data_IF_385193497903
#
_entry.id   IF_385193497903
#
_cell.length_a   1.000
_cell.length_b   1.000
_cell.length_c   1.000
_cell.angle_alpha   90.00
_cell.angle_beta   90.00
_cell.angle_gamma   90.00
#
_symmetry.space_group_name_H-M   'P 1'
#
loop_
_entity.id
_entity.type
_entity.pdbx_description
1 polymer ?
#
# COMPACT_ATOMS: atom_id res chain seq x y z
N UNK A 1 19.27 16.21 38.13
CA UNK A 1 18.22 16.34 37.24
C UNK A 1 18.49 15.99 36.39
N UNK A 2 17.26 14.79 35.94
CA UNK A 2 17.75 13.92 34.26
C UNK A 2 16.24 14.70 34.03
N UNK A 3 16.66 15.46 32.73
CA UNK A 3 16.08 16.68 31.66
C UNK A 3 15.63 16.54 30.90
N UNK A 4 14.71 16.50 29.99
CA UNK A 4 14.65 16.49 28.45
C UNK A 4 13.90 15.39 27.41
N UNK A 5 14.74 14.41 27.06
CA UNK A 5 14.51 13.75 26.40
C UNK A 5 13.59 12.69 26.12
N UNK A 6 12.78 12.17 27.35
CA UNK A 6 11.91 11.01 27.44
C UNK A 6 10.76 11.95 27.35
N UNK A 7 10.25 12.93 27.51
CA UNK A 7 8.80 13.26 27.43
C UNK A 7 8.47 13.55 26.04
N UNK A 8 9.71 13.76 25.19
CA UNK A 8 10.03 14.45 23.47
C UNK A 8 9.08 12.74 22.96
N UNK A 9 9.75 12.05 23.14
CA UNK A 9 9.39 10.56 22.79
C UNK A 9 8.33 10.25 22.88
N UNK A 10 7.50 10.25 24.19
CA UNK A 10 6.27 10.32 24.76
C UNK A 10 5.37 10.82 23.95
N UNK A 11 5.49 12.53 23.41
CA UNK A 11 4.46 13.11 22.79
C UNK A 11 4.55 12.73 21.35
N UNK A 12 5.62 12.29 20.83
CA UNK A 12 5.54 11.86 19.44
C UNK A 12 4.83 10.31 19.26
N UNK A 13 4.76 9.99 20.48
CA UNK A 13 3.63 8.58 20.48
C UNK A 13 2.28 8.40 20.24
N UNK A 14 1.92 9.86 21.43
CA UNK A 14 0.34 9.79 20.86
C UNK A 14 0.47 10.57 19.49
N UNK A 15 -0.52 9.44 18.73
CA UNK A 15 -1.22 9.78 17.07
C UNK A 15 -2.51 9.89 17.50
N UNK A 16 -2.59 11.44 17.79
CA UNK A 16 -4.38 11.10 17.36
C UNK A 16 -5.14 10.48 16.17
N UNK A 17 -5.92 10.31 16.79
CA UNK A 17 -7.35 8.86 15.72
C UNK A 17 -8.24 9.95 15.69
N UNK A 18 -8.52 10.38 13.79
CA UNK A 18 -9.39 11.06 13.50
C UNK A 18 -10.36 10.00 12.57
N UNK A 19 -11.54 9.65 13.59
CA UNK A 19 -12.58 8.65 12.23
C UNK A 19 -13.15 9.51 11.63
N UNK A 20 -13.04 9.61 10.24
CA UNK A 20 -13.69 9.81 8.82
C UNK A 20 -14.82 9.21 8.90
N UNK A 21 -15.28 8.42 9.56
CA UNK A 21 -16.78 7.84 9.20
C UNK A 21 -17.59 8.23 10.24
N UNK A 22 -17.16 9.04 11.36
CA UNK A 22 -17.90 9.85 12.01
C UNK A 22 -18.69 11.54 11.81
N UNK A 23 -17.27 12.23 11.39
CA UNK A 23 -17.20 13.52 10.64
C UNK A 23 -17.45 13.60 9.21
N UNK A 24 -18.17 14.72 8.67
CA UNK A 24 -18.46 14.83 7.25
C UNK A 24 -16.98 15.55 6.77
N UNK A 25 -16.88 15.38 5.86
CA UNK A 25 -15.30 16.05 4.45
C UNK A 25 -15.02 17.31 5.23
N UNK A 26 -16.10 18.18 5.03
CA UNK A 26 -15.99 19.71 5.76
C UNK A 26 -15.29 19.70 7.14
N UNK A 27 -15.79 19.18 8.31
CA UNK A 27 -15.25 18.62 9.59
C UNK A 27 -14.35 18.36 9.79
N UNK A 28 -13.79 17.17 8.98
CA UNK A 28 -12.67 16.64 8.96
C UNK A 28 -11.28 17.84 8.46
N UNK A 29 -11.88 18.35 7.04
CA UNK A 29 -11.07 19.34 6.24
C UNK A 29 -10.32 20.25 7.54
N UNK A 30 -12.00 20.91 8.46
CA UNK A 30 -11.34 22.49 9.42
C UNK A 30 -10.75 21.75 10.40
N UNK A 31 -11.13 20.38 10.47
CA UNK A 31 -9.84 20.08 12.41
C UNK A 31 -8.67 20.19 11.60
N UNK A 32 -8.49 19.07 10.68
CA UNK A 32 -7.25 19.37 10.15
C UNK A 32 -6.37 20.70 9.70
N UNK A 33 -7.10 21.21 9.52
CA UNK A 33 -6.52 22.82 9.01
C UNK A 33 -6.05 23.30 10.13
N UNK A 34 -7.05 23.51 11.35
CA UNK A 34 -6.49 23.75 12.18
C UNK A 34 -5.25 23.33 13.44
N UNK A 35 -4.99 21.98 12.92
CA UNK A 35 -3.65 21.76 13.21
C UNK A 35 -2.51 21.86 12.46
N UNK A 36 -2.46 22.27 11.33
CA UNK A 36 -1.54 22.64 10.24
C UNK A 36 -1.28 23.98 10.98
N UNK A 37 -1.96 24.44 11.40
CA UNK A 37 -1.91 26.19 11.76
C UNK A 37 -0.89 26.18 12.97
N UNK A 38 -1.59 24.91 13.57
CA UNK A 38 -0.32 24.58 15.27
C UNK A 38 0.72 23.82 14.91
N UNK A 39 1.12 23.07 13.77
CA UNK A 39 1.71 22.28 13.68
C UNK A 39 2.45 22.74 12.34
N UNK A 40 3.58 22.88 11.98
CA UNK A 40 4.29 23.57 10.88
C UNK A 40 4.32 22.17 10.23
N UNK A 41 4.43 20.85 10.24
CA UNK A 41 4.41 19.50 9.68
C UNK A 41 3.34 18.71 10.13
N UNK A 42 2.28 18.04 9.34
CA UNK A 42 1.09 17.25 9.63
C UNK A 42 1.77 16.22 8.82
N UNK A 43 1.43 14.87 9.29
CA UNK A 43 1.63 13.29 8.98
C UNK A 43 0.10 12.50 9.09
N UNK A 44 -0.06 12.61 7.60
CA UNK A 44 -1.42 11.55 7.58
C UNK A 44 -1.17 10.02 7.43
N UNK A 45 -1.23 9.19 8.32
CA UNK A 45 -1.54 8.20 8.55
C UNK A 45 -2.55 6.68 9.05
N UNK A 46 -2.37 5.23 8.75
CA UNK A 46 -4.04 4.14 8.92
C UNK A 46 -3.94 4.29 7.81
N UNK A 47 -5.04 3.30 7.66
CA UNK A 47 -5.26 2.22 6.36
C UNK A 47 -6.12 3.24 5.20
N UNK A 48 -4.90 2.53 4.10
CA UNK A 48 -5.56 2.72 3.13
C UNK A 48 -7.44 2.80 3.21
N UNK A 49 -8.09 4.06 2.40
CA UNK A 49 -9.39 4.47 2.40
C UNK A 49 -10.11 4.90 3.85
N UNK A 50 -9.06 5.30 4.87
CA UNK A 50 -9.41 6.38 5.79
C UNK A 50 -9.32 7.95 4.85
N UNK A 51 -9.12 8.19 3.69
CA UNK A 51 -9.13 9.27 3.14
C UNK A 51 -7.98 10.35 3.40
N UNK A 52 -6.69 10.23 3.39
CA UNK A 52 -5.66 10.76 3.42
C UNK A 52 -5.15 11.69 1.87
N UNK A 53 -5.10 10.92 1.40
CA UNK A 53 -4.65 12.31 -0.11
C UNK A 53 -6.06 13.11 -0.21
N UNK A 54 -7.63 12.48 -0.19
CA UNK A 54 -8.43 13.05 -0.27
C UNK A 54 -8.66 14.40 0.22
N UNK A 55 -8.45 14.29 1.87
CA UNK A 55 -8.16 14.99 2.87
C UNK A 55 -7.26 15.96 2.86
N UNK A 56 -6.17 15.71 2.52
CA UNK A 56 -4.99 16.60 1.92
C UNK A 56 -5.08 17.16 1.10
N UNK A 57 -5.29 17.16 -0.13
CA UNK A 57 -5.76 17.61 -1.12
C UNK A 57 -6.89 18.65 -0.70
N UNK A 58 -7.72 18.71 -0.36
CA UNK A 58 -9.19 19.47 0.18
C UNK A 58 -8.57 20.70 1.06
N UNK A 59 -7.11 20.29 1.93
CA UNK A 59 -6.74 21.39 2.97
C UNK A 59 -6.17 22.11 2.31
N UNK A 60 -5.40 22.02 0.90
CA UNK A 60 -4.08 22.65 0.34
C UNK A 60 -4.88 24.48 0.12
N UNK A 61 -4.42 25.46 0.38
CA UNK A 61 -4.66 26.62 0.44
C UNK A 61 -3.15 27.33 0.66
N UNK A 62 -3.46 28.28 0.83
CA UNK A 62 -1.81 29.48 1.00
C UNK A 62 -1.12 29.17 1.80
N UNK A 63 -1.36 28.87 2.51
CA UNK A 63 -0.46 28.61 3.83
C UNK A 63 0.20 27.22 3.61
N UNK A 64 -0.01 26.09 2.60
CA UNK A 64 0.35 25.11 2.29
C UNK A 64 1.85 25.47 1.51
N UNK A 65 2.75 25.59 1.59
CA UNK A 65 4.11 24.86 0.79
C UNK A 65 4.30 23.43 0.19
N UNK A 66 4.43 21.93 0.86
CA UNK A 66 4.13 21.14 -0.12
C UNK A 66 3.50 20.10 0.96
N UNK A 67 3.03 18.92 -0.52
CA UNK A 67 2.25 18.09 0.13
C UNK A 67 2.94 16.44 -0.56
N UNK A 68 3.28 15.68 0.05
CA UNK A 68 3.74 15.04 -0.21
C UNK A 68 3.40 13.34 0.08
N UNK A 69 3.54 12.71 -0.94
CA UNK A 69 2.59 11.09 -0.93
C UNK A 69 4.18 10.13 -0.77
N UNK A 70 4.07 8.90 0.06
CA UNK A 70 4.81 7.55 0.00
C UNK A 70 4.63 6.86 -1.48
N UNK A 71 5.89 6.60 -1.58
CA UNK A 71 5.53 5.73 -3.01
C UNK A 71 5.11 4.18 -2.89
N UNK A 72 4.37 3.35 -1.56
CA UNK A 72 4.04 1.92 -1.59
C UNK A 72 2.71 2.32 -1.35
N UNK A 73 2.03 1.17 -2.31
CA UNK A 73 1.10 1.75 -2.59
C UNK A 73 -0.63 0.81 -1.45
N UNK A 74 0.09 -0.12 -0.17
CA UNK A 74 -0.58 -0.55 0.52
C UNK A 74 -0.93 0.61 1.38
N UNK A 75 -0.49 1.57 2.02
CA UNK A 75 -1.06 2.23 3.05
C UNK A 75 -0.52 3.99 2.97
N UNK A 76 0.76 5.01 1.66
CA UNK A 76 0.74 5.85 1.39
C UNK A 76 0.72 6.88 2.38
N UNK A 77 1.66 6.99 3.49
CA UNK A 77 1.47 8.49 4.26
C UNK A 77 1.47 9.47 3.90
N UNK A 78 1.04 10.54 4.18
CA UNK A 78 0.66 11.79 3.32
C UNK A 78 1.31 13.11 4.44
N UNK A 79 2.43 14.04 3.64
CA UNK A 79 2.96 14.61 4.50
C UNK A 79 2.41 16.19 4.32
N UNK A 80 1.80 17.01 5.04
CA UNK A 80 1.34 18.33 4.18
C UNK A 80 2.32 18.86 5.34
N UNK A 81 3.44 20.57 4.68
CA UNK A 81 4.02 21.33 5.28
C UNK A 81 3.75 22.70 5.01
N UNK A 82 3.74 23.36 6.24
CA UNK A 82 3.63 24.60 5.91
C UNK A 82 4.24 25.40 5.47
N UNK A 83 3.87 26.47 4.61
CA UNK A 83 4.70 27.17 3.54
C UNK A 83 6.14 28.15 3.99
N UNK A 84 5.77 29.17 4.86
CA UNK A 84 6.38 29.37 6.20
C UNK A 84 7.45 28.27 6.41
N UNK A 85 7.35 27.39 6.50
CA UNK A 85 8.64 26.46 7.38
C UNK A 85 9.37 25.94 6.37
N UNK A 86 8.51 25.59 4.79
CA UNK A 86 9.23 25.28 3.81
C UNK A 86 10.52 25.79 3.49
N UNK A 87 10.32 27.63 3.51
CA UNK A 87 11.02 28.13 3.38
C UNK A 87 12.08 28.14 4.47
N UNK A 88 11.93 28.11 5.41
CA UNK A 88 13.17 28.01 6.25
C UNK A 88 13.68 26.30 6.23
N UNK A 89 13.15 25.51 5.63
CA UNK A 89 13.81 24.07 5.76
C UNK A 89 14.86 24.34 4.78
N UNK A 90 14.43 25.17 3.38
CA UNK A 90 15.08 25.50 2.23
C UNK A 90 16.21 26.27 2.20
N UNK A 91 16.35 26.92 3.32
CA UNK A 91 17.59 27.80 3.94
C UNK A 91 18.56 27.21 4.66
N UNK A 92 18.00 25.77 5.31
CA UNK A 92 19.00 24.84 6.24
C UNK A 92 19.63 24.07 5.50
N UNK A 93 21.12 24.02 5.43
CA UNK A 93 21.89 22.92 4.70
C UNK A 93 21.67 21.58 5.82
N UNK A 94 21.34 20.73 5.40
CA UNK A 94 21.44 19.38 5.81
C UNK A 94 23.18 18.62 5.54
N UNK A 95 23.35 18.42 4.05
CA UNK A 95 24.96 18.50 3.78
C UNK A 95 25.48 18.88 2.32
N UNK A 96 26.75 17.98 2.69
CA UNK A 96 27.36 19.00 1.26
C UNK A 96 27.87 17.43 0.60
N UNK A 97 26.77 17.49 -0.61
CA UNK A 97 26.55 15.86 -1.37
C UNK A 97 27.74 15.96 -2.70
N UNK A 98 29.24 15.08 -2.56
CA UNK A 98 29.44 14.85 -3.61
C UNK A 98 28.74 14.28 -5.06
N UNK A 99 28.64 15.01 -6.20
CA UNK A 99 28.37 14.33 -7.16
C UNK A 99 29.98 13.53 -8.00
N UNK A 100 28.97 12.75 -8.91
CA UNK A 100 30.34 11.83 -9.79
C UNK A 100 30.39 12.59 -10.85
N UNK A 101 30.54 13.92 -11.02
CA UNK A 101 30.85 14.53 -12.33
C UNK A 101 32.37 15.71 -11.10
N UNK A 102 33.65 15.95 -11.72
CA UNK A 102 34.96 16.40 -11.73
C UNK A 102 34.33 18.07 -12.39
N UNK A 103 35.32 18.89 -11.80
CA UNK A 103 36.09 20.07 -12.53
C UNK A 103 37.47 19.92 -12.54
N UNK A 104 38.09 19.72 -13.33
CA UNK A 104 39.55 18.91 -13.56
C UNK A 104 39.18 17.97 -12.31
N UNK A 105 40.00 18.33 -11.54
CA UNK A 105 40.95 16.86 -10.20
C UNK A 105 39.94 17.45 -9.03
N UNK A 106 39.33 18.07 -8.98
CA UNK A 106 38.05 18.51 -7.99
C UNK A 106 36.88 18.22 -8.20
N UNK A 107 36.20 17.12 -7.38
CA UNK A 107 34.99 16.44 -7.20
C UNK A 107 33.87 17.93 -7.26
N UNK A 108 32.79 18.20 -7.64
CA UNK A 108 31.97 18.99 -7.68
C UNK A 108 30.69 18.64 -6.88
N UNK A 109 29.99 19.48 -5.48
CA UNK A 109 29.60 19.19 -4.72
C UNK A 109 28.39 19.88 -4.49
N UNK A 110 26.69 19.19 -4.30
CA UNK A 110 25.23 20.10 -4.26
C UNK A 110 25.41 19.76 -2.29
N UNK A 111 24.96 21.47 -2.65
CA UNK A 111 24.35 21.58 -1.12
C UNK A 111 23.21 20.67 -0.85
N UNK A 112 22.86 19.83 0.18
CA UNK A 112 21.48 19.47 -0.01
C UNK A 112 20.73 20.20 1.55
N UNK A 113 19.53 20.36 1.63
CA UNK A 113 19.02 21.01 2.64
C UNK A 113 17.91 20.26 3.32
N UNK A 114 17.64 20.41 4.46
CA UNK A 114 16.51 19.58 5.22
C UNK A 114 15.53 19.47 4.70
N UNK A 115 15.05 20.13 3.53
CA UNK A 115 13.97 20.15 2.90
C UNK A 115 14.08 18.95 2.13
N UNK A 116 15.54 18.71 1.40
CA UNK A 116 15.56 17.79 0.33
C UNK A 116 15.57 16.31 0.74
N UNK A 117 15.93 16.33 2.15
CA UNK A 117 16.22 15.23 2.82
C UNK A 117 15.19 14.49 3.69
N UNK A 118 13.72 15.71 3.84
CA UNK A 118 12.62 15.42 4.31
C UNK A 118 11.81 15.09 2.86
N UNK A 119 11.72 15.47 2.09
CA UNK A 119 11.22 14.70 0.66
C UNK A 119 12.00 13.55 0.26
N UNK A 120 12.99 13.67 -0.08
CA UNK A 120 13.88 11.87 0.25
C UNK A 120 13.27 10.88 0.62
N UNK A 121 13.15 11.56 2.34
CA UNK A 121 12.93 10.09 3.29
C UNK A 121 11.18 10.08 2.82
N UNK A 122 10.61 11.11 2.23
CA UNK A 122 9.12 10.41 1.88
C UNK A 122 8.44 10.12 0.85
N UNK A 123 9.76 10.03 -0.24
CA UNK A 123 9.42 9.49 -1.10
C UNK A 123 10.06 8.06 -1.74
N UNK A 124 11.31 7.69 -0.55
CA UNK A 124 12.43 6.57 -0.51
C UNK A 124 11.52 5.73 0.09
N UNK A 125 10.62 6.05 1.35
CA UNK A 125 9.80 5.34 1.95
C UNK A 125 8.71 3.83 1.34
N UNK A 126 9.50 3.19 1.54
CA UNK A 126 8.78 1.55 0.93
C UNK A 126 7.81 1.25 2.31
N UNK A 127 6.79 1.75 2.15
CA UNK A 127 5.94 1.63 2.94
C UNK A 127 4.94 0.21 3.06
N UNK A 128 5.08 -0.63 3.04
CA UNK A 128 4.15 -2.22 3.00
C UNK A 128 3.60 -1.82 4.07
N UNK A 129 2.38 -1.78 4.19
CA UNK A 129 1.06 -1.52 5.39
C UNK A 129 1.48 -1.18 6.45
N UNK A 130 1.63 0.32 6.10
CA UNK A 130 1.66 1.25 7.35
C UNK A 130 2.99 0.96 8.30
N UNK A 131 4.31 -0.01 8.09
CA UNK A 131 5.57 0.10 8.61
C UNK A 131 6.41 1.25 8.87
N UNK A 132 6.67 1.88 7.54
CA UNK A 132 7.21 2.78 7.50
C UNK A 132 6.95 3.90 8.15
N UNK A 133 5.37 4.40 8.52
CA UNK A 133 5.16 5.45 9.17
C UNK A 133 5.70 5.90 10.50
N UNK A 134 5.80 5.28 11.57
CA UNK A 134 6.86 5.00 12.66
C UNK A 134 7.90 6.16 12.89
N UNK A 135 8.55 5.00 11.52
CA UNK A 135 9.97 5.72 11.32
C UNK A 135 10.63 6.65 10.47
N UNK A 136 9.48 7.15 9.66
CA UNK A 136 9.17 8.38 9.36
C UNK A 136 8.88 9.57 9.77
N UNK A 137 7.82 9.58 10.75
CA UNK A 137 7.56 10.27 11.70
C UNK A 137 8.66 10.51 12.47
N UNK A 138 9.29 9.62 13.16
CA UNK A 138 10.86 9.61 13.84
C UNK A 138 11.46 10.51 13.07
N UNK A 139 11.84 10.12 11.75
CA UNK A 139 13.05 10.84 10.81
C UNK A 139 12.79 12.05 10.61
N UNK A 140 11.65 12.51 10.27
CA UNK A 140 11.27 13.87 10.16
C UNK A 140 11.34 14.51 11.33
N UNK A 141 10.63 13.88 12.35
CA UNK A 141 10.95 14.62 14.05
C UNK A 141 12.50 15.04 13.78
N UNK A 142 13.28 13.97 13.82
CA UNK A 142 14.73 14.09 13.94
C UNK A 142 15.35 15.52 13.25
N UNK A 143 15.20 15.60 12.07
CA UNK A 143 15.77 16.55 11.01
C UNK A 143 14.50 17.75 11.28
N UNK A 144 13.96 17.78 11.73
CA UNK A 144 13.37 19.43 11.79
C UNK A 144 13.33 19.56 13.23
N UNK A 145 13.37 18.85 14.49
CA UNK A 145 13.34 19.60 15.91
C UNK A 145 14.83 20.31 15.98
N UNK A 146 15.95 20.27 15.08
CA UNK A 146 16.81 21.26 14.84
C UNK A 146 16.60 23.00 14.71
N UNK A 147 15.29 22.84 13.89
CA UNK A 147 14.43 23.79 13.45
C UNK A 147 13.43 24.27 14.43
N UNK A 148 12.97 23.55 15.48
CA UNK A 148 12.37 24.04 16.91
C UNK A 148 11.11 23.46 16.11
N UNK A 149 10.76 22.54 15.12
CA UNK A 149 9.36 21.93 15.10
C UNK A 149 9.38 20.35 15.07
N UNK A 150 8.30 20.20 15.82
CA UNK A 150 7.79 18.67 16.10
C UNK A 150 6.57 18.36 15.09
N UNK A 151 6.62 17.23 13.87
CA UNK A 151 5.83 16.62 13.18
C UNK A 151 4.53 16.66 14.11
N UNK A 152 3.24 16.52 13.81
CA UNK A 152 2.07 15.88 13.85
C UNK A 152 1.71 15.00 13.56
N UNK A 153 1.96 13.89 13.97
CA UNK A 153 0.92 12.32 13.29
C UNK A 153 -0.25 12.38 13.55
N UNK A 154 -1.35 12.20 12.93
CA UNK A 154 -2.60 12.01 12.88
C UNK A 154 -3.36 10.66 12.01
N UNK A 155 -3.25 9.81 12.63
CA UNK A 155 -4.35 8.46 12.29
C UNK A 155 -5.89 8.74 11.67
N UNK A 156 -6.29 8.35 9.94
CA UNK A 156 -7.48 8.75 9.78
C UNK A 156 -7.94 7.25 9.31
N UNK A 157 -9.02 6.56 10.22
CA UNK A 157 -10.03 5.66 10.01
C UNK A 157 -11.10 6.06 9.96
N UNK A 158 -12.14 4.85 9.84
CA UNK A 158 -12.75 4.61 9.06
C UNK A 158 -14.12 3.27 9.67
N UNK A 159 -14.79 3.02 9.38
CA UNK A 159 -15.74 1.62 9.58
C UNK A 159 -15.34 0.89 8.34
N UNK A 160 -15.41 -0.71 8.71
CA UNK A 160 -14.51 -1.26 8.08
C UNK A 160 -15.60 -1.40 6.44
N UNK A 161 -16.73 -1.44 6.70
CA UNK A 161 -18.12 -1.07 5.48
C UNK A 161 -17.28 -0.09 4.60
N UNK A 162 -17.21 0.70 5.64
CA UNK A 162 -17.12 2.28 4.78
C UNK A 162 -15.63 2.09 4.20
N UNK A 163 -14.58 1.63 4.35
CA UNK A 163 -13.67 1.44 3.96
C UNK A 163 -13.64 0.80 2.66
N UNK A 164 -14.03 -0.14 2.42
CA UNK A 164 -14.77 -1.21 1.68
C UNK A 164 -15.19 -0.37 0.66
N UNK A 165 -16.40 -0.12 0.93
CA UNK A 165 -17.04 0.99 -0.42
C UNK A 165 -16.18 2.22 -0.60
N UNK A 166 -15.16 2.86 0.25
CA UNK A 166 -14.69 4.21 -0.36
C UNK A 166 -13.66 2.91 -1.21
N UNK A 167 -12.83 2.30 -1.15
CA UNK A 167 -11.87 1.33 -2.00
C UNK A 167 -12.11 1.15 -2.83
N UNK A 168 -13.31 0.45 -3.47
CA UNK A 168 -14.41 0.37 -4.71
C UNK A 168 -15.00 1.40 -5.12
N UNK A 169 -15.11 2.63 -4.53
CA UNK A 169 -15.09 3.76 -5.04
C UNK A 169 -14.16 4.70 -5.66
N UNK A 170 -13.23 4.60 -5.44
CA UNK A 170 -12.14 5.57 -5.43
C UNK A 170 -12.20 5.82 -6.70
N UNK A 171 -12.43 5.29 -8.06
CA UNK A 171 -12.06 5.41 -9.28
C UNK A 171 -13.16 6.50 -10.13
N UNK A 172 -14.00 6.74 -9.38
CA UNK A 172 -14.98 7.49 -9.83
C UNK A 172 -15.12 9.15 -9.17
N UNK A 173 -13.98 9.63 -8.01
CA UNK A 173 -13.60 10.75 -7.92
C UNK A 173 -12.07 11.01 -8.54
N UNK A 174 -11.04 10.12 -8.67
CA UNK A 174 -10.31 10.56 -9.39
C UNK A 174 -9.83 11.18 -10.02
N UNK A 175 -11.03 11.86 -10.85
CA UNK A 175 -10.57 12.73 -11.74
C UNK A 175 -10.92 14.19 -10.95
N UNK A 176 -11.69 14.37 -10.18
CA UNK A 176 -12.30 15.63 -9.57
C UNK A 176 -11.30 15.91 -8.72
N UNK A 177 -10.13 14.60 -7.37
CA UNK A 177 -9.25 14.78 -6.67
C UNK A 177 -7.81 15.59 -7.79
N UNK A 178 -7.32 14.66 -8.85
CA UNK A 178 -6.31 15.42 -9.66
C UNK A 178 -6.56 16.67 -9.98
N UNK A 179 -7.67 17.39 -10.32
CA UNK A 179 -7.65 18.33 -11.01
C UNK A 179 -7.64 19.23 -9.95
N UNK A 180 -8.30 19.04 -8.61
CA UNK A 180 -8.52 20.07 -7.58
C UNK A 180 -6.73 20.28 -7.01
N UNK A 181 -6.20 18.72 -7.28
CA UNK A 181 -4.69 19.09 -6.88
C UNK A 181 -3.78 20.21 -8.01
N UNK A 182 -4.06 19.68 -9.02
CA UNK A 182 -3.56 20.52 -10.49
C UNK A 182 -3.70 21.96 -9.88
N UNK A 183 -4.90 22.60 -9.48
CA UNK A 183 -5.58 23.50 -9.70
C UNK A 183 -5.07 24.30 -8.57
N UNK A 184 -4.95 23.62 -7.51
CA UNK A 184 -4.25 24.48 -5.87
C UNK A 184 -2.98 24.54 -5.83
N UNK A 185 -2.47 23.54 -6.48
CA UNK A 185 -0.65 23.81 -7.30
C UNK A 185 -0.17 24.67 -7.63
N UNK A 186 -0.92 25.43 -9.30
CA UNK A 186 -1.15 26.51 -9.74
C UNK A 186 -1.68 27.49 -8.93
N UNK A 187 -2.93 27.78 -8.18
CA UNK A 187 -3.25 28.86 -7.75
C UNK A 187 -2.44 29.24 -6.40
N UNK A 188 -1.51 28.31 -5.41
CA UNK A 188 -1.00 28.88 -4.26
C UNK A 188 0.51 28.62 -4.45
N UNK A 189 1.12 27.53 -5.39
CA UNK A 189 2.49 27.31 -5.80
C UNK A 189 2.98 26.35 -4.62
N UNK A 190 1.97 25.39 -4.32
CA UNK A 190 2.67 24.13 -3.84
C UNK A 190 3.42 23.13 -4.45
N UNK A 191 4.39 23.02 -4.01
CA UNK A 191 4.81 21.41 -4.47
C UNK A 191 4.43 20.13 -4.20
N UNK A 192 4.29 19.84 -4.99
CA UNK A 192 3.61 17.87 -4.39
C UNK A 192 4.58 16.82 -5.46
N UNK A 193 4.97 15.67 -4.40
CA UNK A 193 5.69 14.82 -5.11
C UNK A 193 4.01 13.45 -5.66
N UNK A 194 3.16 13.65 -5.77
CA UNK A 194 2.26 12.97 -5.97
C UNK A 194 2.25 12.32 -7.36
N UNK A 195 2.42 10.94 -7.12
CA UNK A 195 2.56 9.91 -8.59
C UNK A 195 1.57 9.22 -8.78
N UNK A 196 0.53 9.10 -8.04
CA UNK A 196 -0.15 8.26 -8.34
C UNK A 196 -1.71 8.27 -7.52
N UNK A 197 -2.69 8.73 -8.34
CA UNK A 197 -4.18 9.13 -7.99
C UNK A 197 -4.91 7.78 -7.90
N UNK A 198 -5.17 6.77 -7.41
CA UNK A 198 -6.03 5.52 -7.98
C UNK A 198 -6.58 5.81 -8.49
N UNK A 199 -7.20 5.68 -9.71
CA UNK A 199 -7.80 5.84 -10.59
C UNK A 199 -7.89 7.09 -11.75
N UNK A 200 -6.75 7.43 -11.58
CA UNK A 200 -6.52 8.55 -12.53
C UNK A 200 -5.55 8.37 -13.47
N UNK A 201 -5.27 8.55 -14.98
CA UNK A 201 -4.48 8.33 -15.91
C UNK A 201 -3.12 9.03 -15.79
N UNK A 202 -2.13 8.23 -15.52
CA UNK A 202 -0.40 7.97 -15.13
C UNK A 202 0.39 9.45 -15.89
N UNK A 203 -0.45 9.69 -17.58
CA UNK A 203 0.03 10.85 -17.99
C UNK A 203 -0.52 12.19 -17.76
N UNK A 204 -1.47 11.90 -16.95
CA UNK A 204 -2.34 13.54 -16.43
C UNK A 204 -1.37 13.72 -15.24
N UNK A 205 -1.44 12.93 -14.24
CA UNK A 205 -0.46 12.75 -13.23
C UNK A 205 0.74 13.35 -13.49
N UNK A 206 1.73 12.68 -14.73
CA UNK A 206 2.41 13.02 -14.47
C UNK A 206 2.85 14.82 -15.82
N UNK A 207 2.30 15.05 -16.24
CA UNK A 207 2.32 16.25 -17.47
C UNK A 207 1.67 17.43 -16.42
N UNK A 208 0.80 17.17 -15.41
CA UNK A 208 0.03 18.04 -14.31
C UNK A 208 -0.52 19.54 -15.23
N UNK A 209 -0.90 19.58 -16.73
CA UNK A 209 -0.79 20.47 -17.82
C UNK A 209 -2.52 20.82 -17.30
N UNK A 210 -3.29 19.75 -17.22
CA UNK A 210 -4.75 19.61 -16.90
C UNK A 210 -5.34 18.08 -16.31
N UNK A 211 -6.59 17.75 -16.65
CA UNK A 211 -7.11 16.42 -16.52
C UNK A 211 -8.09 16.01 -17.93
N UNK A 212 -7.78 15.23 -18.18
CA UNK A 212 -8.99 15.18 -19.58
C UNK A 212 -9.52 13.72 -18.83
N UNK A 213 -10.80 13.99 -20.33
CA UNK A 213 -12.17 12.98 -20.08
C UNK A 213 -11.55 11.66 -19.70
N UNK A 214 -11.66 10.56 -19.11
CA UNK A 214 -11.16 9.61 -18.68
C UNK A 214 -12.26 8.37 -19.65
N UNK A 215 -11.94 7.79 -20.19
CA UNK A 215 -12.19 6.53 -20.74
C UNK A 215 -12.22 5.30 -20.08
N UNK A 216 -13.14 4.55 -19.47
CA UNK A 216 -13.38 3.47 -18.57
C UNK A 216 -11.62 2.97 -18.54
N UNK A 217 -11.11 2.09 -19.72
CA UNK A 217 -10.05 1.50 -19.93
C UNK A 217 -8.74 1.95 -19.81
N UNK A 218 -8.76 3.27 -19.40
CA UNK A 218 -7.51 4.17 -19.14
C UNK A 218 -7.12 4.35 -17.95
N UNK A 219 -8.02 3.92 -16.54
CA UNK A 219 -7.56 4.05 -15.40
C UNK A 219 -6.44 2.89 -14.34
N UNK A 220 -5.70 3.82 -13.48
CA UNK A 220 -4.45 2.69 -12.83
C UNK A 220 -5.50 2.17 -12.20
N UNK A 221 -5.34 0.68 -12.21
CA UNK A 221 -5.80 -0.73 -11.49
C UNK A 221 -7.09 -0.28 -10.75
N UNK A 222 -8.40 -0.84 -11.13
CA UNK A 222 -9.69 -1.45 -10.51
C UNK A 222 -10.11 -2.69 -10.60
N UNK A 223 -11.23 -3.13 -9.87
CA UNK A 223 -11.90 -4.23 -10.00
C UNK A 223 -11.87 -4.73 -11.26
N UNK A 224 -11.83 -3.94 -12.27
CA UNK A 224 -12.17 -3.90 -13.98
C UNK A 224 -10.69 -4.19 -14.47
N UNK A 225 -9.72 -4.70 -13.59
CA UNK A 225 -8.41 -5.38 -14.29
C UNK A 225 -8.45 -6.95 -13.76
N UNK A 226 -9.89 -7.11 -13.04
CA UNK A 226 -9.79 -8.84 -13.48
C UNK A 226 -10.96 -8.92 -14.73
N UNK A 227 -10.79 -10.45 -15.06
CA UNK A 227 -11.01 -10.80 -16.29
C UNK A 227 -12.67 -10.37 -15.25
N UNK A 228 -12.99 -11.24 -14.25
CA UNK A 228 -14.10 -11.75 -13.97
C UNK A 228 -13.94 -12.12 -12.46
N UNK A 229 -15.16 -12.02 -11.49
CA UNK A 229 -15.31 -12.66 -10.04
C UNK A 229 -16.04 -13.17 -10.38
N UNK A 230 -16.26 -14.42 -9.42
CA UNK A 230 -17.12 -15.94 -9.67
C UNK A 230 -17.54 -15.99 -8.04
N UNK A 231 -18.88 -15.78 -7.83
CA UNK A 231 -19.46 -15.86 -6.80
C UNK A 231 -18.94 -17.20 -6.01
N UNK A 232 -18.53 -17.17 -4.96
CA UNK A 232 -18.52 -18.33 -4.00
C UNK A 232 -19.46 -18.84 -3.16
N UNK A 233 -20.93 -18.40 -3.41
CA UNK A 233 -21.63 -18.50 -2.43
C UNK A 233 -22.12 -20.00 -2.68
N UNK A 234 -22.40 -21.11 -2.07
CA UNK A 234 -22.78 -22.50 -1.61
C UNK A 234 -21.65 -23.25 -2.56
N UNK A 235 -20.14 -22.66 -2.60
CA UNK A 235 -19.14 -23.61 -3.24
C UNK A 235 -18.45 -24.00 -2.17
N UNK A 236 -18.08 -25.55 -2.21
CA UNK A 236 -17.26 -25.71 -1.62
C UNK A 236 -15.39 -25.72 -1.75
N UNK A 237 -14.88 -25.76 -0.67
CA UNK A 237 -13.28 -25.78 -1.40
C UNK A 237 -12.72 -26.93 -2.54
N UNK A 238 -13.22 -27.60 -2.84
CA UNK A 238 -12.90 -28.81 -3.71
C UNK A 238 -13.54 -27.91 -4.97
N UNK A 239 -14.68 -27.45 -5.53
CA UNK A 239 -15.40 -26.51 -6.35
C UNK A 239 -14.40 -25.44 -6.53
N UNK A 240 -13.80 -24.63 -5.48
CA UNK A 240 -13.32 -23.40 -5.77
C UNK A 240 -11.74 -23.69 -6.43
N UNK A 241 -11.32 -24.76 -6.29
CA UNK A 241 -9.96 -25.37 -6.91
C UNK A 241 -9.95 -26.18 -8.29
N UNK A 242 -11.12 -26.89 -8.36
CA UNK A 242 -11.07 -27.45 -9.95
C UNK A 242 -11.82 -26.36 -10.50
N UNK A 243 -12.13 -25.41 -10.24
CA UNK A 243 -12.69 -24.22 -10.98
C UNK A 243 -11.22 -23.29 -11.26
N UNK A 244 -10.63 -23.30 -10.18
CA UNK A 244 -9.26 -22.82 -10.20
C UNK A 244 -8.15 -23.36 -11.46
N UNK A 245 -8.15 -24.65 -11.48
CA UNK A 245 -7.65 -25.62 -12.00
C UNK A 245 -7.52 -25.48 -13.46
N UNK A 246 -8.96 -25.65 -13.96
CA UNK A 246 -9.82 -25.30 -15.25
C UNK A 246 -9.39 -24.24 -15.92
N UNK A 247 -9.39 -22.78 -15.13
CA UNK A 247 -9.16 -21.30 -15.32
C UNK A 247 -7.57 -21.53 -16.24
N UNK A 248 -6.72 -22.03 -15.46
CA UNK A 248 -5.57 -22.14 -15.42
C UNK A 248 -5.40 -22.62 -16.53
N UNK A 249 -5.58 -23.96 -16.83
CA UNK A 249 -5.84 -24.94 -17.97
C UNK A 249 -6.10 -24.21 -19.31
N UNK A 250 -7.35 -23.72 -19.04
CA UNK A 250 -8.34 -23.44 -20.19
C UNK A 250 -7.83 -22.35 -21.09
N UNK A 251 -7.13 -20.98 -19.99
CA UNK A 251 -7.13 -19.58 -20.10
C UNK A 251 -5.95 -19.43 -19.72
N UNK A 252 -4.73 -19.69 -19.22
CA UNK A 252 -4.21 -19.40 -18.92
C UNK A 252 -4.18 -18.09 -18.38
N UNK A 253 -5.27 -17.91 -17.19
CA UNK A 253 -5.20 -16.83 -16.38
C UNK A 253 -4.56 -17.27 -15.07
N UNK A 254 -4.39 -16.15 -14.33
CA UNK A 254 -4.43 -16.61 -12.60
C UNK A 254 -5.40 -16.24 -12.27
N UNK A 255 -6.22 -16.70 -10.72
CA UNK A 255 -7.11 -16.94 -10.39
C UNK A 255 -6.80 -17.11 -9.03
N UNK A 256 -7.82 -16.83 -7.78
CA UNK A 256 -7.44 -16.82 -6.45
C UNK A 256 -8.48 -16.70 -5.87
N UNK A 257 -8.57 -17.13 -3.80
CA UNK A 257 -9.36 -16.73 -3.59
C UNK A 257 -9.53 -17.05 -2.03
N UNK A 258 -10.06 -16.32 -0.89
CA UNK A 258 -9.21 -16.45 0.40
C UNK A 258 -10.13 -17.58 1.31
N UNK A 259 -9.68 -18.24 2.51
CA UNK A 259 -10.38 -19.29 3.15
C UNK A 259 -10.09 -18.88 4.91
N UNK A 260 -10.77 -19.20 5.24
CA UNK A 260 -11.08 -18.50 7.11
C UNK A 260 -11.04 -19.67 7.55
N UNK A 261 -10.18 -20.35 8.35
CA UNK A 261 -9.97 -21.08 9.39
C UNK A 261 -10.11 -20.97 10.83
N UNK A 262 -11.60 -21.68 11.27
CA UNK A 262 -11.95 -21.99 12.18
C UNK A 262 -11.65 -22.86 13.27
N UNK A 263 -12.64 -23.40 14.63
CA UNK A 263 -12.96 -24.10 14.91
C UNK A 263 -13.78 -25.18 14.54
N UNK A 264 -14.88 -24.15 13.72
CA UNK A 264 -16.03 -24.87 13.08
C UNK A 264 -15.92 -25.33 11.70
N UNK A 265 -14.70 -25.08 11.43
CA UNK A 265 -13.99 -25.59 9.52
C UNK A 265 -13.35 -24.93 8.83
N UNK A 266 -13.46 -25.02 7.68
CA UNK A 266 -12.72 -24.52 7.01
C UNK A 266 -13.94 -23.61 5.86
N UNK A 267 -13.94 -22.42 5.60
CA UNK A 267 -14.86 -21.27 5.22
C UNK A 267 -14.61 -20.72 4.13
N UNK A 268 -14.74 -20.46 3.21
CA UNK A 268 -14.50 -19.61 2.15
C UNK A 268 -14.98 -18.15 2.15
N UNK A 269 -14.50 -17.42 2.16
CA UNK A 269 -15.00 -15.78 2.72
C UNK A 269 -14.75 -14.75 1.63
N UNK A 270 -14.43 -14.82 0.38
CA UNK A 270 -14.45 -14.70 -0.73
C UNK A 270 -14.87 -15.08 -1.83
N UNK A 271 -14.91 -14.35 -3.20
CA UNK A 271 -15.20 -14.79 -4.49
C UNK A 271 -13.95 -15.37 -4.71
N UNK A 272 -13.97 -16.25 -5.75
CA UNK A 272 -12.69 -16.55 -6.69
C UNK A 272 -12.67 -15.51 -7.75
N UNK A 273 -11.56 -14.68 -7.46
CA UNK A 273 -11.31 -13.75 -8.59
C UNK A 273 -10.02 -13.73 -9.68
N UNK A 274 -10.88 -13.41 -11.09
CA UNK A 274 -9.82 -14.15 -12.28
C UNK A 274 -8.98 -13.01 -12.90
N UNK A 275 -7.85 -12.93 -13.23
CA UNK A 275 -7.02 -11.73 -13.81
C UNK A 275 -7.26 -12.21 -15.17
N UNK A 276 -7.08 -10.44 -15.36
CA UNK A 276 -7.22 -10.72 -17.02
C UNK A 276 -6.07 -10.94 -17.99
N UNK A 277 -5.16 -11.52 -17.51
CA UNK A 277 -4.10 -11.45 -18.30
C UNK A 277 -3.19 -13.03 -17.54
N UNK A 278 -2.43 -13.16 -17.98
CA UNK A 278 -1.34 -14.34 -17.75
C UNK A 278 -0.37 -13.58 -16.45
N UNK A 279 -0.31 -11.92 -16.21
CA UNK A 279 0.41 -11.19 -15.29
C UNK A 279 -0.48 -11.27 -14.11
N UNK A 280 -1.34 -11.44 -13.86
CA UNK A 280 -2.02 -10.85 -12.34
C UNK A 280 -0.80 -10.99 -11.34
N UNK A 281 -1.73 -10.43 -9.77
CA UNK A 281 -0.39 -10.48 -9.01
C UNK A 281 -2.16 -10.68 -8.14
N UNK A 282 -2.90 -11.87 -8.00
CA UNK A 282 -4.12 -11.76 -7.28
C UNK A 282 -4.15 -12.31 -6.04
N UNK A 283 -2.40 -12.39 -5.27
CA UNK A 283 -2.35 -13.17 -4.21
C UNK A 283 -2.41 -11.89 -3.14
N UNK A 284 -1.73 -11.12 -3.53
CA UNK A 284 -1.51 -9.85 -3.08
C UNK A 284 -2.88 -8.91 -3.17
N UNK A 285 -3.23 -8.92 -4.18
CA UNK A 285 -4.80 -8.06 -4.27
C UNK A 285 -5.58 -8.35 -3.93
N UNK A 286 -5.88 -9.82 -3.45
CA UNK A 286 -6.98 -10.47 -2.71
C UNK A 286 -6.65 -9.89 -1.39
N UNK A 287 -5.66 -9.94 -0.18
CA UNK A 287 -5.69 -10.04 0.73
C UNK A 287 -5.69 -8.15 0.94
N UNK A 288 -5.56 -7.23 -0.32
CA UNK A 288 -5.73 -5.52 0.63
C UNK A 288 -6.99 -5.50 -0.31
N UNK A 289 -7.89 -6.53 -0.78
CA UNK A 289 -9.65 -6.44 -1.13
C UNK A 289 -10.66 -6.41 -0.03
N UNK A 290 -10.47 -7.75 0.67
CA UNK A 290 -11.27 -8.36 1.10
C UNK A 290 -11.03 -8.46 2.72
N UNK A 291 -9.75 -8.49 3.33
CA UNK A 291 -9.16 -8.68 4.53
C UNK A 291 -8.77 -7.73 5.47
N UNK A 292 -8.43 -6.54 4.84
CA UNK A 292 -8.07 -5.55 5.80
C UNK A 292 -7.36 -5.66 7.08
N UNK A 293 -6.16 -5.85 7.04
CA UNK A 293 -4.89 -6.27 7.72
C UNK A 293 -5.00 -5.11 9.03
N UNK A 294 -5.04 -5.57 10.57
CA UNK A 294 -4.74 -4.07 11.51
C UNK A 294 -3.53 -4.63 12.29
N UNK A 295 -2.52 -3.75 12.42
CA UNK A 295 -1.38 -3.84 13.25
C UNK A 295 -1.68 -4.10 14.79
N UNK A 296 -1.63 -5.40 15.64
CA UNK A 296 -1.31 -5.07 17.31
C UNK A 296 -0.06 -4.71 18.02
N UNK A 297 0.22 -3.01 18.06
CA UNK A 297 1.33 -2.13 17.94
C UNK A 297 1.64 -3.65 19.91
N UNK A 298 1.03 -4.31 20.10
CA UNK A 298 2.22 -4.57 21.34
C UNK A 298 3.02 -5.22 21.47
N UNK A 299 2.95 -6.15 20.30
CA UNK A 299 3.97 -7.52 19.91
C UNK A 299 4.17 -6.79 18.38
N UNK A 300 5.94 -6.56 18.17
CA UNK A 300 6.52 -6.81 17.19
C UNK A 300 6.43 -7.46 16.21
N UNK A 301 5.54 -8.36 16.01
CA UNK A 301 4.74 -9.64 14.91
C UNK A 301 3.73 -9.57 14.57
N UNK A 302 3.21 -9.50 13.34
CA UNK A 302 2.59 -10.12 12.45
C UNK A 302 0.90 -9.01 12.43
N UNK A 303 0.71 -8.67 11.71
CA UNK A 303 -1.09 -7.59 11.32
C UNK A 303 -1.51 -8.49 12.08
N UNK A 304 -2.70 -8.49 12.33
CA UNK A 304 -3.72 -9.79 12.55
C UNK A 304 -4.94 -9.20 11.65
N UNK A 305 -5.18 -10.11 11.10
CA UNK A 305 -7.19 -9.72 10.54
C UNK A 305 -7.88 -9.98 11.72
N UNK A 306 -8.94 -9.19 12.25
CA UNK A 306 -9.77 -9.02 12.63
C UNK A 306 -10.89 -10.26 12.94
N UNK A 307 -10.61 -11.33 11.63
CA UNK A 307 -11.89 -12.46 11.79
C UNK A 307 -10.69 -13.21 13.11
N UNK A 308 -11.87 -13.83 13.86
CA UNK A 308 -11.38 -14.86 14.76
C UNK A 308 -10.96 -16.05 13.40
N UNK A 309 -9.92 -16.99 14.04
CA UNK A 309 -9.45 -17.98 12.88
C UNK A 309 -7.76 -17.56 12.52
N UNK A 310 -7.27 -18.79 11.06
CA UNK A 310 -6.31 -18.45 10.53
C UNK A 310 -6.95 -18.25 8.99
N UNK A 311 -5.95 -16.74 8.54
CA UNK A 311 -6.85 -17.01 6.91
C UNK A 311 -5.54 -18.03 5.89
N UNK A 312 -6.11 -18.08 4.73
CA UNK A 312 -5.31 -18.75 3.77
C UNK A 312 -5.80 -18.20 2.28
N UNK A 313 -4.50 -17.75 1.47
CA UNK A 313 -4.67 -17.30 0.46
C UNK A 313 -4.47 -18.35 -0.85
N UNK A 314 -5.38 -18.79 -1.36
CA UNK A 314 -5.33 -19.85 -2.29
C UNK A 314 -5.39 -19.20 -3.54
N UNK A 315 -4.12 -19.04 -4.57
CA UNK A 315 -4.01 -18.52 -6.00
C UNK A 315 -3.20 -19.70 -6.67
N UNK A 316 -3.58 -19.51 -8.07
CA UNK A 316 -2.73 -20.46 -9.17
C UNK A 316 -1.73 -19.72 -9.51
N UNK A 317 -0.81 -20.84 -9.63
CA UNK A 317 0.57 -20.39 -10.14
C UNK A 317 0.86 -19.77 -11.63
N UNK A 318 1.18 -18.82 -11.97
CA UNK A 318 1.93 -18.24 -13.01
C UNK A 318 3.20 -18.25 -13.33
N UNK A 319 3.57 -19.11 -14.17
CA UNK A 319 4.70 -19.49 -14.46
C UNK A 319 5.96 -18.61 -15.14
N UNK A 320 5.13 -17.13 -15.86
CA UNK A 320 5.69 -16.38 -16.71
C UNK A 320 6.09 -15.04 -15.77
N UNK A 321 5.24 -14.99 -14.36
CA UNK A 321 5.77 -13.81 -13.58
C UNK A 321 6.80 -14.36 -12.64
N UNK A 322 6.60 -15.21 -12.21
CA UNK A 322 7.49 -16.06 -10.83
C UNK A 322 8.69 -16.58 -11.87
N UNK A 323 8.83 -16.92 -13.22
CA UNK A 323 9.77 -17.19 -13.72
C UNK A 323 11.01 -15.79 -14.28
N UNK A 324 10.03 -14.85 -14.57
CA UNK A 324 10.90 -13.52 -14.79
C UNK A 324 11.20 -12.58 -13.46
N UNK A 325 10.44 -13.31 -11.81
CA UNK A 325 10.99 -12.72 -10.96
C UNK A 325 11.85 -13.34 -10.52
N UNK A 326 12.53 -14.46 -10.25
CA UNK A 326 13.19 -15.48 -9.76
C UNK A 326 14.75 -15.16 -10.91
N UNK A 327 14.32 -15.47 -12.27
CA UNK A 327 15.27 -14.88 -13.20
C UNK A 327 16.32 -13.52 -12.87
N UNK A 328 15.07 -12.78 -13.01
CA UNK A 328 15.71 -10.78 -13.03
C UNK A 328 16.22 -10.47 -11.10
N UNK A 329 16.23 -11.61 -10.46
CA UNK A 329 17.24 -11.29 -8.82
C UNK A 329 18.55 -12.20 -9.20
N UNK A 330 19.27 -10.66 -8.85
CA UNK A 330 20.67 -10.49 -9.23
C UNK A 330 21.32 -11.73 -8.15
N UNK A 331 20.61 -12.04 -6.86
CA UNK A 331 20.64 -13.39 -5.85
C UNK A 331 20.20 -14.78 -5.53
N UNK A 332 19.81 -14.63 -7.20
CA UNK A 332 19.39 -16.54 -7.47
C UNK A 332 20.70 -16.78 -8.00
N UNK A 333 21.01 -18.13 -7.59
CA UNK A 333 22.03 -19.21 -8.39
C UNK A 333 21.19 -19.77 -9.26
N UNK A 334 22.39 -19.53 -10.60
CA UNK A 334 22.06 -19.61 -11.74
C UNK A 334 21.41 -21.14 -11.94
N UNK A 335 21.90 -22.27 -10.82
CA UNK A 335 21.18 -23.60 -10.62
C UNK A 335 19.96 -23.81 -9.83
N UNK A 336 19.46 -22.60 -9.38
CA UNK A 336 18.46 -23.25 -8.65
C UNK A 336 16.62 -23.37 -9.69
N UNK A 337 16.06 -24.42 -8.96
CA UNK A 337 14.95 -24.72 -9.83
C UNK A 337 13.70 -23.15 -9.33
N UNK A 338 13.18 -23.41 -10.32
CA UNK A 338 12.27 -22.19 -10.26
C UNK A 338 11.36 -22.38 -8.69
N UNK A 339 10.94 -21.85 -8.01
CA UNK A 339 9.65 -22.27 -6.59
C UNK A 339 8.76 -22.14 -7.73
N UNK A 340 7.57 -22.70 -6.90
CA UNK A 340 5.89 -22.57 -7.19
C UNK A 340 5.70 -21.43 -6.34
N UNK A 341 6.17 -21.26 -5.11
CA UNK A 341 5.94 -19.92 -4.46
C UNK A 341 6.94 -18.96 -4.75
N UNK A 342 6.24 -17.88 -5.15
CA UNK A 342 6.97 -16.53 -5.19
C UNK A 342 7.62 -15.97 -4.03
N UNK A 343 8.87 -15.41 -3.78
CA UNK A 343 9.05 -14.90 -2.51
C UNK A 343 8.42 -13.61 -2.06
N UNK A 344 7.33 -12.90 -3.08
CA UNK A 344 6.16 -12.20 -2.36
C UNK A 344 5.14 -13.36 -1.88
N UNK A 345 5.03 -14.49 -2.18
CA UNK A 345 4.10 -14.97 -1.38
C UNK A 345 4.83 -15.70 -0.13
N UNK A 346 6.07 -16.08 -0.27
CA UNK A 346 6.32 -16.52 1.36
C UNK A 346 6.54 -15.10 2.18
N UNK A 347 6.93 -14.12 1.52
CA UNK A 347 7.41 -12.92 2.63
C UNK A 347 6.06 -12.83 3.15
N UNK A 348 4.55 -12.34 2.23
CA UNK A 348 3.37 -12.43 3.02
C UNK A 348 2.90 -13.68 3.59
N UNK A 349 2.73 -14.88 3.75
CA UNK A 349 3.09 -15.78 5.02
C UNK A 349 3.36 -15.57 6.11
N UNK A 350 4.98 -15.39 5.69
CA UNK A 350 5.51 -15.18 7.46
C UNK A 350 5.26 -13.30 7.87
N UNK A 351 4.94 -12.47 6.91
CA UNK A 351 4.68 -11.45 7.38
C UNK A 351 3.23 -10.99 8.21
N UNK A 352 2.35 -12.00 7.38
CA UNK A 352 0.95 -11.74 7.41
C UNK A 352 0.13 -12.66 8.62
N UNK A 353 1.35 -13.43 9.27
CA UNK A 353 0.64 -14.87 10.09
C UNK A 353 -0.48 -15.42 9.54
N UNK A 354 -0.53 -15.51 7.78
CA UNK A 354 -1.32 -16.11 6.80
C UNK A 354 -0.59 -17.62 6.62
N UNK A 355 -1.70 -18.18 6.11
CA UNK A 355 -1.04 -18.88 5.11
C UNK A 355 -1.50 -18.87 3.22
N UNK A 356 -0.45 -19.11 2.77
CA UNK A 356 -0.37 -18.84 1.07
C UNK A 356 -0.17 -19.96 0.48
N UNK A 357 -1.34 -20.21 -0.21
CA UNK A 357 -1.10 -21.70 -1.06
C UNK A 357 -1.57 -21.40 -2.53
N UNK A 358 -0.56 -21.98 -3.28
CA UNK A 358 -0.26 -22.20 -4.68
C UNK A 358 0.05 -23.61 -5.39
N UNK A 359 -1.41 -23.10 -6.36
CA UNK A 359 -1.57 -24.53 -7.26
C UNK A 359 -1.26 -24.47 -8.70
N UNK A 360 -0.91 -25.17 -9.12
CA UNK A 360 -0.26 -25.24 -10.46
C UNK A 360 -1.27 -26.12 -11.07
N UNK A 361 -1.45 -25.80 -12.42
CA UNK A 361 -2.39 -26.51 -13.70
C UNK A 361 -2.93 -27.73 -13.51
N UNK A 362 -1.34 -28.60 -13.56
CA UNK A 362 -1.25 -30.04 -12.87
C UNK A 362 -1.26 -30.70 -12.01
N UNK A 363 -1.57 -29.82 -11.34
CA UNK A 363 -2.31 -29.94 -10.14
C UNK A 363 -1.36 -30.29 -8.57
N UNK A 364 -0.15 -30.06 -9.01
CA UNK A 364 1.32 -29.33 -7.93
C UNK A 364 1.06 -28.57 -7.13
N UNK A 365 0.95 -28.85 -5.41
CA UNK A 365 0.75 -27.92 -4.37
C UNK A 365 2.12 -27.31 -3.90
N UNK A 366 2.15 -26.16 -3.45
CA UNK A 366 2.94 -25.23 -2.70
C UNK A 366 2.51 -24.67 -1.35
N UNK A 367 2.57 -24.98 -0.33
CA UNK A 367 2.21 -24.34 0.97
C UNK A 367 3.07 -23.78 2.18
N UNK A 368 2.89 -22.61 2.56
CA UNK A 368 4.13 -21.62 3.69
C UNK A 368 3.56 -22.82 4.91
N UNK A 369 2.67 -23.73 5.14
CA UNK A 369 2.42 -24.78 5.83
C UNK A 369 2.31 -26.24 5.64
N UNK A 370 3.54 -26.88 5.89
CA UNK A 370 3.42 -28.22 5.47
C UNK A 370 2.55 -29.05 5.91
N UNK A 371 1.56 -29.07 6.88
CA UNK A 371 0.42 -29.34 7.02
C UNK A 371 -0.37 -29.19 5.95
N UNK A 372 -0.66 -27.95 5.73
CA UNK A 372 -1.97 -27.70 4.64
C UNK A 372 -1.54 -28.25 3.36
N UNK A 373 -0.04 -28.17 2.79
CA UNK A 373 0.36 -29.11 1.85
C UNK A 373 -0.25 -29.79 1.22
N UNK A 374 -0.11 -31.09 2.01
CA UNK A 374 -0.43 -32.63 2.39
C UNK A 374 -1.75 -32.89 2.12
N UNK A 375 -2.63 -31.66 2.75
CA UNK A 375 -4.34 -31.59 3.04
C UNK A 375 -4.92 -31.35 1.50
N UNK A 376 -3.95 -30.39 0.43
CA UNK A 376 -4.55 -29.35 -0.60
C UNK A 376 -3.58 -31.22 -1.54
N UNK A 377 -3.02 -31.36 -1.47
CA UNK A 377 -2.17 -32.75 -2.23
C UNK A 377 -2.89 -33.23 -2.24
N UNK A 378 -3.75 -33.95 -1.28
CA UNK A 378 -4.37 -35.10 -1.01
C UNK A 378 -5.52 -35.28 -1.70
N UNK A 379 -6.37 -33.17 -1.30
CA UNK A 379 -7.91 -32.65 -2.12
C UNK A 379 -7.61 -33.24 -3.62
N UNK A 380 -6.11 -32.51 -3.91
CA UNK A 380 -6.35 -32.55 -5.27
C UNK A 380 -5.85 -33.42 -6.09
N UNK A 381 -5.25 -34.32 -5.45
CA UNK A 381 -5.16 -35.75 -6.09
C UNK A 381 -6.38 -36.72 -6.31
N UNK A 382 -7.14 -36.86 -5.33
CA UNK A 382 -8.50 -36.71 -5.08
C UNK A 382 -9.07 -36.52 -6.38
N UNK A 383 -9.09 -34.87 -6.33
CA UNK A 383 -10.05 -34.79 -7.46
C UNK A 383 -9.25 -35.03 -8.97
N UNK A 384 -8.13 -35.49 -9.15
CA UNK A 384 -7.48 -35.35 -10.50
C UNK A 384 -8.10 -37.12 -11.24
N UNK A 385 -8.21 -38.07 -9.95
CA UNK A 385 -8.21 -39.47 -10.12
C UNK A 385 -10.37 -39.68 -10.56
N UNK A 386 -10.89 -38.40 -10.02
CA UNK A 386 -11.80 -38.81 -10.92
C UNK A 386 -12.49 -38.53 -12.19
N UNK A 387 -11.65 -37.29 -12.79
CA UNK A 387 -11.25 -37.13 -14.69
C UNK A 387 -10.62 -37.85 -15.10
N UNK A 388 -10.22 -39.51 -14.78
CA UNK A 388 -9.21 -40.20 -15.81
C UNK A 388 -10.60 -41.52 -16.08
#
# INVERSE_FOLDING_TARGET
MPGGHTWILLRVLLMDILDTSTHTKEESVRILSEELEKYPILIFTGPQGGGKTTLAIQMLSENTGAMFEGRARSAQPVVLIRKDFVERMKGELYEKRKLPIFEGDEPVFVDVSIYDQVKLLVESIFDVMELGEPELIKQISLLTQKLGAVPKAIELTASDEELIKRRLARHLDAKERLSTLIEKEKKYGIESNLLGIQGAKITDILKRDGVADYSEDQISRTIKDFDRIIPTMDMSLVDCLIMMIEISNNENKESGFIVLHTDEGENIISDLVVGKHTNSLIGVTLLEIYVGFRQNRSLYRAYKHEKDGKLEVIHSYTPTLQEMEFMTNPWTPPCADNPIMSSADAAAAERFDIMVSVVEADGKVESSSKKRKKELEEIVSDMMEIEE
#
